data_IF_588873914770
#
_entry.id   IF_588873914770
#
_cell.length_a   1.000
_cell.length_b   1.000
_cell.length_c   1.000
_cell.angle_alpha   90.00
_cell.angle_beta   90.00
_cell.angle_gamma   90.00
#
_symmetry.space_group_name_H-M   'P 1'
#
loop_
_entity.id
_entity.type
_entity.pdbx_description
1 polymer ?
#
# COMPACT_ATOMS: atom_id res chain seq x y z
N UNK A 1 -13.03 1.28 3.85
CA UNK A 1 -11.84 2.72 4.24
C UNK A 1 -11.48 2.85 3.05
N UNK A 2 -11.55 4.42 3.13
CA UNK A 2 -10.87 4.97 1.81
C UNK A 2 -9.15 5.44 2.62
N UNK A 3 -7.91 4.90 2.05
CA UNK A 3 -6.79 5.04 2.08
C UNK A 3 -6.00 6.21 2.06
N UNK A 4 -5.95 6.73 0.46
CA UNK A 4 -5.63 7.30 -0.44
C UNK A 4 -6.29 8.52 -0.40
N UNK A 5 -5.09 9.67 -1.32
CA UNK A 5 -5.54 10.82 -1.79
C UNK A 5 -6.55 11.03 -2.96
N UNK A 6 -7.53 11.91 -2.99
CA UNK A 6 -8.32 11.84 -4.63
C UNK A 6 -8.56 13.04 -4.35
N UNK A 7 -7.67 13.98 -4.87
CA UNK A 7 -8.39 15.45 -5.43
C UNK A 7 -9.38 15.46 -6.31
N UNK A 8 -9.70 15.23 -7.17
CA UNK A 8 -10.99 15.04 -7.73
C UNK A 8 -12.30 14.35 -7.02
N UNK A 9 -11.90 14.30 -6.00
CA UNK A 9 -13.14 12.86 -5.10
C UNK A 9 -13.53 11.71 -5.26
N UNK A 10 -14.36 11.22 -4.67
CA UNK A 10 -14.49 9.66 -5.05
C UNK A 10 -16.35 9.60 -5.30
N UNK A 11 -16.80 9.05 -5.92
CA UNK A 11 -17.65 8.33 -6.76
C UNK A 11 -18.84 6.98 -6.31
N UNK A 12 -19.49 7.46 -5.90
CA UNK A 12 -20.21 5.62 -5.39
C UNK A 12 -21.47 5.19 -6.05
N UNK A 13 -22.24 4.38 -6.23
CA UNK A 13 -23.73 4.03 -6.20
C UNK A 13 -24.39 4.51 -5.35
N UNK A 14 -25.54 5.18 -5.01
CA UNK A 14 -25.91 5.22 -3.98
C UNK A 14 -27.01 3.58 -3.31
N UNK A 15 -27.87 3.69 -4.32
CA UNK A 15 -29.00 2.24 -4.48
C UNK A 15 -28.07 1.33 -3.94
N UNK A 16 -27.20 0.75 -4.31
CA UNK A 16 -26.41 -0.88 -3.86
C UNK A 16 -25.87 -0.21 -2.18
N UNK A 17 -25.28 0.93 -1.88
CA UNK A 17 -24.60 1.39 -0.89
C UNK A 17 -25.87 1.28 0.54
N UNK A 18 -27.40 2.14 -0.08
CA UNK A 18 -28.14 1.86 1.04
C UNK A 18 -28.82 0.65 1.16
N UNK A 19 -28.87 -0.35 -0.12
CA UNK A 19 -29.09 -1.75 0.33
C UNK A 19 -28.33 -2.31 1.42
N UNK A 20 -26.95 -2.24 1.15
CA UNK A 20 -26.45 -2.85 2.22
C UNK A 20 -25.51 -2.09 3.55
N UNK A 21 -26.18 -0.97 3.70
CA UNK A 21 -25.97 -0.05 5.21
C UNK A 21 -24.51 0.21 5.11
N UNK A 22 -24.28 0.75 3.68
CA UNK A 22 -22.77 1.03 3.38
C UNK A 22 -21.73 1.99 4.84
N UNK A 23 -20.97 1.72 5.26
CA UNK A 23 -20.11 2.52 5.97
C UNK A 23 -18.80 2.98 5.78
N UNK A 24 -18.90 3.97 5.43
CA UNK A 24 -17.81 4.76 4.55
C UNK A 24 -16.49 5.27 6.04
N UNK A 25 -15.36 5.13 5.69
CA UNK A 25 -14.40 5.55 6.51
C UNK A 25 -13.08 6.34 5.80
N UNK A 26 -12.99 7.51 6.23
CA UNK A 26 -11.58 7.99 5.48
C UNK A 26 -10.26 8.15 6.47
N UNK A 27 -9.44 7.54 6.29
CA UNK A 27 -8.33 7.69 6.90
C UNK A 27 -7.57 8.81 6.44
N UNK A 28 -6.95 9.41 7.66
CA UNK A 28 -5.98 10.62 7.63
C UNK A 28 -4.34 10.26 7.78
N UNK A 29 -3.48 11.37 8.43
CA UNK A 29 -2.12 10.62 8.36
C UNK A 29 -1.98 10.06 9.58
N UNK A 30 -1.23 9.11 9.83
CA UNK A 30 -0.80 8.49 10.42
C UNK A 30 0.49 9.32 11.92
N UNK A 31 -0.30 8.40 12.99
CA UNK A 31 0.96 9.43 14.08
C UNK A 31 1.77 8.60 13.98
N UNK A 32 3.08 9.50 15.08
CA UNK A 32 4.17 8.55 15.82
C UNK A 32 3.64 7.33 16.26
N UNK A 33 2.62 7.17 17.78
CA UNK A 33 2.29 6.51 18.15
C UNK A 33 1.57 5.24 17.38
N UNK A 34 0.85 5.17 15.89
CA UNK A 34 0.14 4.27 15.35
C UNK A 34 1.61 3.46 14.69
N UNK A 35 2.54 3.98 14.55
CA UNK A 35 3.97 3.27 13.53
C UNK A 35 4.28 2.73 14.45
N UNK A 36 4.97 2.78 16.15
CA UNK A 36 4.84 2.02 17.45
C UNK A 36 4.28 0.69 17.19
N UNK A 37 2.79 1.08 17.21
CA UNK A 37 1.56 0.10 17.29
C UNK A 37 1.68 -1.15 16.60
N UNK A 38 2.22 -0.67 14.88
CA UNK A 38 1.94 -1.36 13.45
C UNK A 38 3.42 -2.08 13.83
N UNK A 39 4.64 -1.51 14.43
CA UNK A 39 5.72 -2.04 15.05
C UNK A 39 5.65 -3.15 15.79
N UNK A 40 5.02 -3.25 17.01
CA UNK A 40 4.63 -4.20 17.79
C UNK A 40 3.87 -5.30 17.46
N UNK A 41 2.50 -5.09 16.54
CA UNK A 41 2.23 -6.08 15.99
C UNK A 41 2.74 -7.00 14.99
N UNK A 42 3.85 -6.38 14.01
CA UNK A 42 4.67 -7.03 13.08
C UNK A 42 5.63 -7.96 14.08
N UNK A 43 6.43 -7.61 15.17
CA UNK A 43 6.94 -8.14 16.41
C UNK A 43 5.93 -9.38 16.66
N UNK A 44 5.25 -9.40 17.28
CA UNK A 44 4.51 -9.65 17.55
C UNK A 44 3.51 -11.00 17.04
N UNK A 45 3.96 -11.34 15.54
CA UNK A 45 3.45 -11.90 14.29
C UNK A 45 1.67 -11.75 14.22
N UNK A 46 1.20 -10.81 14.99
CA UNK A 46 0.01 -10.54 14.73
C UNK A 46 -0.62 -9.61 13.32
N UNK A 47 0.72 -9.36 12.60
CA UNK A 47 0.47 -9.00 11.26
C UNK A 47 1.48 -8.62 10.52
N UNK A 48 1.20 -9.90 9.48
CA UNK A 48 2.13 -9.91 8.43
C UNK A 48 2.42 -9.01 7.54
N UNK A 49 3.09 -8.60 6.52
CA UNK A 49 4.02 -7.71 5.61
C UNK A 49 4.19 -8.70 4.24
N UNK A 50 4.38 -9.97 4.45
CA UNK A 50 5.36 -10.57 3.38
C UNK A 50 4.69 -10.49 2.36
N UNK A 51 3.35 -11.01 1.92
CA UNK A 51 3.14 -10.40 0.74
C UNK A 51 2.28 -9.35 0.32
N UNK A 52 3.18 -8.36 0.76
CA UNK A 52 3.10 -7.40 -0.07
C UNK A 52 3.91 -6.53 -0.73
N UNK A 53 5.09 -7.42 -0.92
CA UNK A 53 6.33 -7.12 -1.80
C UNK A 53 5.94 -8.11 -2.78
N UNK A 54 5.63 -7.76 -3.94
CA UNK A 54 5.06 -8.36 -5.39
C UNK A 54 6.74 -8.56 -5.46
N UNK A 55 7.27 -7.42 -5.85
CA UNK A 55 8.66 -7.52 -6.94
C UNK A 55 9.93 -7.04 -5.98
N UNK A 56 11.03 -7.75 -6.99
CA UNK A 56 12.53 -7.30 -6.25
C UNK A 56 13.48 -7.00 -7.50
N UNK A 57 14.16 -6.41 -7.69
CA UNK A 57 14.78 -5.96 -8.80
C UNK A 57 16.22 -5.19 -8.03
N UNK A 58 17.62 -5.83 -8.58
CA UNK A 58 18.86 -4.84 -8.38
C UNK A 58 18.42 -3.80 -8.36
N UNK A 59 19.22 -2.77 -7.85
CA UNK A 59 18.99 -1.04 -7.64
C UNK A 59 19.65 -0.65 -9.13
N UNK A 60 20.57 -1.30 -9.61
CA UNK A 60 20.85 -1.31 -11.18
C UNK A 60 20.09 -1.08 -12.49
N UNK A 61 18.75 -1.67 -12.40
CA UNK A 61 17.97 -2.20 -13.00
C UNK A 61 17.26 -1.02 -12.74
N UNK A 62 17.04 0.51 -11.98
CA UNK A 62 16.24 0.78 -11.03
C UNK A 62 15.14 1.93 -11.76
N UNK A 63 15.55 1.83 -13.47
CA UNK A 63 14.64 2.40 -14.74
C UNK A 63 13.29 1.57 -15.17
N UNK A 64 14.13 0.09 -15.36
CA UNK A 64 13.12 -0.52 -15.42
C UNK A 64 11.59 -1.65 -14.50
N UNK A 65 12.72 -1.02 -13.11
CA UNK A 65 11.82 -1.61 -11.75
C UNK A 65 10.75 0.08 -11.69
N UNK A 66 11.17 0.98 -11.84
CA UNK A 66 10.27 2.11 -11.64
C UNK A 66 9.19 2.12 -12.48
N UNK A 67 9.85 1.76 -14.07
CA UNK A 67 8.46 1.27 -15.00
C UNK A 67 7.29 0.50 -14.72
N UNK A 68 8.15 -1.08 -14.23
CA UNK A 68 7.06 -2.00 -13.79
C UNK A 68 6.36 -1.79 -12.40
N UNK A 69 6.39 -0.80 -11.47
CA UNK A 69 6.02 -0.48 -10.34
C UNK A 69 5.24 0.13 -10.96
N UNK A 70 4.79 1.34 -11.84
CA UNK A 70 3.73 2.57 -11.92
C UNK A 70 3.02 2.00 -13.07
N UNK A 71 2.90 1.14 -13.85
CA UNK A 71 2.49 0.28 -15.16
C UNK A 71 2.11 -1.00 -14.97
N UNK A 72 2.44 -1.98 -14.30
CA UNK A 72 1.85 -2.67 -14.27
C UNK A 72 0.93 -3.18 -13.27
N UNK A 73 -0.22 -3.66 -13.52
CA UNK A 73 -1.43 -3.80 -12.51
C UNK A 73 -0.54 -4.96 -11.56
N UNK A 74 0.22 -5.93 -11.77
CA UNK A 74 0.76 -7.08 -10.57
C UNK A 74 1.46 -6.67 -9.30
N UNK A 75 2.07 -5.26 -10.00
CA UNK A 75 2.91 -4.85 -9.01
C UNK A 75 2.51 -4.10 -7.59
N UNK A 76 2.13 -4.65 -6.43
CA UNK A 76 1.90 -4.07 -5.22
C UNK A 76 3.03 -3.44 -4.70
N UNK A 77 4.34 -3.69 -4.59
CA UNK A 77 5.29 -3.32 -4.05
C UNK A 77 6.54 -3.29 -4.87
N UNK A 78 7.20 -2.88 -5.20
CA UNK A 78 8.19 -3.13 -5.68
C UNK A 78 9.88 -3.03 -4.77
N UNK A 79 10.27 -3.61 -4.52
CA UNK A 79 11.78 -3.42 -3.73
C UNK A 79 13.00 -3.48 -4.40
N UNK A 80 13.82 -2.22 -4.21
CA UNK A 80 15.27 -2.25 -5.16
C UNK A 80 16.38 -2.74 -3.96
N UNK A 81 17.07 -3.95 -4.71
CA UNK A 81 18.07 -4.54 -3.67
C UNK A 81 19.65 -3.59 -4.35
N UNK A 82 20.59 -3.37 -3.04
CA UNK A 82 21.48 -2.74 -3.55
C UNK A 82 22.44 -3.59 -2.70
N UNK A 83 22.51 -4.67 -2.52
CA UNK A 83 23.66 -6.02 -2.14
C UNK A 83 24.41 -5.76 -3.13
N UNK A 84 24.21 -5.77 -4.48
CA UNK A 84 25.53 -5.96 -5.09
C UNK A 84 24.99 -4.97 -5.78
N UNK A 85 24.82 -3.54 -5.56
CA UNK A 85 25.56 -2.23 -5.93
C UNK A 85 26.70 -1.72 -5.27
N UNK A 86 27.95 -2.16 -6.25
CA UNK A 86 29.21 -1.61 -5.93
C UNK A 86 29.09 -0.37 -6.29
#
# INVERSE_FOLDING_TARGET
MLAGFYPEGVRFAFPPAFMREARLRIAAEWTPQDLRQVRDLVRAGALSLEDLISHTRPASEAKHAYRQAFESPDCLKMMLSWRDAA
#
